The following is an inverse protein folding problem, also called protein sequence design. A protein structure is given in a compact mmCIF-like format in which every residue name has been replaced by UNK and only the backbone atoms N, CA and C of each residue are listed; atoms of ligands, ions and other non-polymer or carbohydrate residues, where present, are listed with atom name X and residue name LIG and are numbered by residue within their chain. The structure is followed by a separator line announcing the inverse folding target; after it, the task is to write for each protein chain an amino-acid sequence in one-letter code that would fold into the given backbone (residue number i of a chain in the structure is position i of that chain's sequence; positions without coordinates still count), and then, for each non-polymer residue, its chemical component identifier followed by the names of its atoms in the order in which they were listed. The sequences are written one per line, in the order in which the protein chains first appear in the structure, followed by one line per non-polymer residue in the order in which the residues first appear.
data_IF_580500440955
#
_entry.id   IF_580500440955
#
_cell.length_a   1.000
_cell.length_b   1.000
_cell.length_c   1.000
_cell.angle_alpha   90.00
_cell.angle_beta   90.00
_cell.angle_gamma   90.00
#
_symmetry.space_group_name_H-M   'P 1'
#
loop_
_entity.id
_entity.type
_entity.pdbx_description
1 polymer ?
#
# COMPACT_ATOMS: atom_id res chain seq x y z
N UNK A 1 -11.86 4.87 -15.23
CA UNK A 1 -13.03 3.48 -15.75
C UNK A 1 -13.66 3.12 -14.08
N UNK A 2 -14.56 2.94 -14.44
CA UNK A 2 -16.00 2.09 -13.33
C UNK A 2 -15.66 0.74 -13.32
N UNK A 3 -14.32 0.03 -13.77
CA UNK A 3 -14.25 -1.34 -13.77
C UNK A 3 -13.30 -1.65 -12.54
N UNK A 4 -13.62 -2.41 -11.64
CA UNK A 4 -12.53 -3.32 -10.80
C UNK A 4 -12.34 -4.43 -11.67
N UNK A 5 -10.88 -4.26 -11.27
CA UNK A 5 -9.76 -5.44 -11.86
C UNK A 5 -8.79 -5.84 -10.61
N UNK A 6 -8.78 -7.24 -10.84
CA UNK A 6 -8.12 -7.97 -9.82
C UNK A 6 -6.78 -8.11 -10.04
N UNK A 7 -5.04 -7.63 -10.33
CA UNK A 7 -4.13 -7.38 -10.70
C UNK A 7 -3.31 -8.62 -10.27
N UNK A 8 -3.35 -9.94 -10.16
CA UNK A 8 -2.48 -10.65 -9.72
C UNK A 8 -2.46 -10.80 -8.24
N UNK A 9 -1.96 -11.44 -7.28
CA UNK A 9 -2.04 -11.27 -5.75
C UNK A 9 -0.68 -10.33 -5.12
N UNK A 10 -1.19 -9.49 -4.14
CA UNK A 10 -0.66 -8.54 -3.18
C UNK A 10 -0.41 -9.63 -1.83
N UNK A 11 0.87 -9.28 -1.53
CA UNK A 11 1.41 -9.76 -0.30
C UNK A 11 0.09 -9.12 0.96
N UNK A 12 -0.25 -8.14 0.59
CA UNK A 12 -1.15 -7.14 1.66
C UNK A 12 -2.91 -7.57 1.61
N UNK A 13 -2.75 -8.37 2.88
CA UNK A 13 -4.55 -9.33 3.00
C UNK A 13 -5.39 -7.93 3.37
N UNK A 14 -6.34 -8.96 3.13
CA UNK A 14 -7.78 -7.53 3.47
C UNK A 14 -7.80 -6.80 2.60
N UNK A 15 -7.19 -6.30 1.10
CA UNK A 15 -7.55 -5.56 0.49
C UNK A 15 -7.50 -5.38 -0.43
N UNK A 16 -8.16 -4.85 -1.32
CA UNK A 16 -9.12 -5.13 -3.08
C UNK A 16 -10.19 -6.16 -2.86
N UNK A 17 -11.24 -5.53 -3.55
CA UNK A 17 -12.25 -6.12 -4.01
C UNK A 17 -12.24 -6.18 -5.50
N UNK A 18 -12.88 -7.75 -6.47
CA UNK A 18 -13.01 -7.66 -7.69
C UNK A 18 -14.71 -7.13 -7.33
N UNK A 19 -15.18 -7.32 -6.56
CA UNK A 19 -16.81 -7.36 -6.41
C UNK A 19 -17.27 -6.10 -5.50
N UNK A 20 -18.37 -5.50 -6.47
CA UNK A 20 -18.53 -3.94 -5.96
C UNK A 20 -20.00 -4.32 -5.05
N UNK A 21 -19.42 -4.15 -3.42
CA UNK A 21 -20.39 -4.02 -2.47
C UNK A 21 -21.32 -2.69 -2.16
N UNK A 22 -22.47 -2.67 -1.83
CA UNK A 22 -23.04 -2.01 -1.39
C UNK A 22 -22.66 -0.73 -0.68
N UNK A 23 -21.89 -0.70 -0.39
CA UNK A 23 -21.22 0.45 0.52
C UNK A 23 -20.22 1.15 -0.58
N UNK A 24 -19.29 0.55 -1.60
CA UNK A 24 -19.20 1.18 -2.25
C UNK A 24 -19.69 1.67 -3.21
N UNK A 25 -20.81 1.05 -3.95
CA UNK A 25 -21.95 1.20 -5.28
C UNK A 25 -22.13 2.77 -4.57
N UNK A 26 -22.67 2.99 -3.37
CA UNK A 26 -22.87 4.52 -3.01
C UNK A 26 -22.24 5.29 -3.02
N UNK A 27 -20.72 5.08 -2.57
CA UNK A 27 -19.81 5.98 -2.51
C UNK A 27 -19.57 7.20 -3.55
N UNK A 28 -18.92 8.04 -2.91
CA UNK A 28 -18.55 9.19 -4.05
C UNK A 28 -17.20 9.41 -4.42
N UNK A 29 -16.53 8.47 -5.19
CA UNK A 29 -15.13 8.72 -5.75
C UNK A 29 -15.04 9.31 -6.96
N UNK A 30 -13.98 10.06 -6.47
CA UNK A 30 -13.56 11.07 -7.81
C UNK A 30 -12.11 10.58 -8.82
N UNK A 31 -11.66 9.64 -8.01
CA UNK A 31 -10.51 9.05 -8.96
C UNK A 31 -9.93 7.89 -8.55
N UNK A 32 -8.90 7.21 -8.63
CA UNK A 32 -8.49 5.56 -7.98
C UNK A 32 -7.12 5.68 -8.49
N UNK A 33 -6.51 4.75 -7.69
CA UNK A 33 -4.67 4.40 -7.87
C UNK A 33 -4.55 3.08 -7.60
N UNK A 34 -3.87 2.46 -9.14
CA UNK A 34 -3.57 0.90 -8.58
C UNK A 34 -2.44 0.83 -7.97
N UNK A 35 -1.89 0.48 -6.81
CA UNK A 35 -0.62 0.35 -6.36
C UNK A 35 -0.60 -1.22 -6.03
N UNK A 36 1.38 -1.22 -6.56
CA UNK A 36 1.47 -2.91 -5.89
C UNK A 36 2.70 -3.04 -5.57
N UNK A 37 3.25 -3.68 -4.99
CA UNK A 37 3.64 -3.80 -3.67
C UNK A 37 5.25 -3.59 -4.48
N UNK A 38 5.75 -3.36 -5.09
CA UNK A 38 7.45 -2.95 -5.84
C UNK A 38 7.28 -1.45 -5.23
N UNK A 39 5.98 -0.63 -5.62
CA UNK A 39 5.91 0.67 -4.65
C UNK A 39 5.52 0.73 -3.21
N UNK A 40 5.07 -0.04 -2.79
CA UNK A 40 4.76 0.22 -1.53
C UNK A 40 5.41 -0.12 -0.40
N UNK A 41 5.98 -1.50 -0.53
CA UNK A 41 7.02 -1.77 0.60
C UNK A 41 8.52 -0.80 0.61
N UNK A 42 9.18 -0.20 -0.67
CA UNK A 42 9.81 0.25 0.10
C UNK A 42 9.98 1.55 0.56
N UNK A 43 8.35 1.83 0.73
CA UNK A 43 7.82 3.20 1.60
C UNK A 43 7.86 2.46 2.68
N UNK A 44 7.43 1.17 3.44
CA UNK A 44 7.27 0.69 4.40
C UNK A 44 9.13 0.98 4.94
N UNK A 45 9.51 0.31 4.60
CA UNK A 45 10.87 -0.11 4.72
C UNK A 45 11.66 1.09 5.42
N UNK A 46 11.61 1.96 4.36
CA UNK A 46 11.94 3.74 4.56
C UNK A 46 11.48 3.73 5.69
N UNK A 47 10.65 4.06 6.10
CA UNK A 47 9.39 5.02 7.52
C UNK A 47 10.28 3.67 8.45
N UNK A 48 10.83 2.73 8.98
CA UNK A 48 11.20 1.78 9.61
C UNK A 48 12.48 2.46 9.88
N UNK A 49 13.74 2.37 8.80
CA UNK A 49 14.97 2.91 8.96
C UNK A 49 14.88 4.71 9.20
N UNK A 50 14.09 5.24 8.86
CA UNK A 50 13.86 6.55 9.11
C UNK A 50 13.48 7.62 9.57
N UNK A 51 12.19 6.76 10.20
CA UNK A 51 11.13 7.60 11.10
C UNK A 51 10.69 6.67 12.19
N UNK A 52 11.34 5.43 12.58
CA UNK A 52 11.05 4.44 13.45
C UNK A 52 9.71 4.06 13.53
N UNK A 53 9.31 4.18 12.15
CA UNK A 53 7.72 3.77 12.37
C UNK A 53 7.18 2.91 11.13
N UNK A 54 7.03 1.58 11.80
CA UNK A 54 6.81 0.25 11.92
C UNK A 54 5.36 0.00 11.52
N UNK A 55 4.53 0.12 10.08
CA UNK A 55 3.27 0.06 9.60
C UNK A 55 3.38 -0.65 9.23
N UNK A 56 1.43 -1.61 8.36
CA UNK A 56 1.29 -2.43 7.87
C UNK A 56 1.26 -2.49 6.63
N UNK A 57 0.90 -3.43 5.85
CA UNK A 57 0.97 -3.40 4.49
C UNK A 57 0.02 -2.33 3.19
N UNK A 58 -0.66 -2.63 4.26
CA UNK A 58 -2.09 -1.79 3.59
C UNK A 58 -1.42 0.01 3.88
N UNK A 59 -0.89 0.03 4.76
CA UNK A 59 -0.30 1.59 5.21
C UNK A 59 0.65 1.91 4.12
N UNK A 60 1.70 1.33 3.44
CA UNK A 60 2.44 1.33 2.18
C UNK A 60 1.48 2.01 1.13
N UNK A 61 0.60 1.00 0.63
CA UNK A 61 -0.32 0.80 -0.19
C UNK A 61 -1.03 2.81 -0.32
N UNK A 62 -1.64 2.75 0.92
CA UNK A 62 -2.31 4.02 1.44
C UNK A 62 -1.54 5.52 1.28
N UNK A 63 -0.12 5.40 1.84
CA UNK A 63 0.77 6.20 1.33
C UNK A 63 1.57 6.28 0.24
N UNK A 64 1.79 5.20 -0.27
CA UNK A 64 1.83 5.52 -1.86
C UNK A 64 0.78 6.48 -2.81
N UNK A 65 -0.63 6.06 -2.96
CA UNK A 65 -1.60 6.40 -3.15
C UNK A 65 -1.66 7.96 -3.30
N UNK A 66 -1.08 8.48 -1.98
CA UNK A 66 -1.22 10.00 -1.02
C UNK A 66 0.44 10.50 -2.14
N UNK A 67 1.11 9.85 -2.24
CA UNK A 67 2.27 10.30 -2.90
C UNK A 67 1.92 10.80 -4.05
N UNK A 68 0.99 9.53 -4.95
CA UNK A 68 0.94 10.06 -6.62
C UNK A 68 -0.44 10.74 -6.84
N UNK A 69 -0.95 11.09 -5.74
CA UNK A 69 -2.23 12.31 -5.51
C UNK A 69 -1.71 13.68 -5.44
N UNK A 70 -0.21 14.07 -4.45
CA UNK A 70 0.50 14.86 -4.37
C UNK A 70 0.91 15.48 -5.46
N UNK A 71 1.32 14.56 -6.36
CA UNK A 71 2.01 14.98 -7.54
C UNK A 71 1.05 15.74 -8.49
N UNK A 72 0.49 14.55 -8.29
CA UNK A 72 -0.75 14.81 -9.86
C UNK A 72 -1.35 16.67 -9.48
N UNK A 73 -1.85 16.64 -8.21
CA UNK A 73 -2.74 18.00 -7.74
C UNK A 73 -1.64 19.12 -7.93
N UNK A 74 0.08 18.65 -7.16
CA UNK A 74 0.76 19.87 -6.98
C UNK A 74 0.96 20.69 -5.33
N UNK A 75 1.68 21.30 -4.93
CA UNK A 75 2.14 22.20 -4.04
C UNK A 75 0.67 22.61 -3.35
N UNK A 76 0.69 23.05 -2.13
CA UNK A 76 -0.22 23.92 -1.28
C UNK A 76 -1.96 23.20 -1.27
N UNK A 77 -1.97 21.37 -1.11
CA UNK A 77 -2.85 20.60 -1.16
C UNK A 77 -2.35 20.04 0.21
N UNK A 78 -3.86 19.72 0.85
CA UNK A 78 -4.15 18.80 2.24
C UNK A 78 -4.62 17.43 1.80
N UNK A 79 -3.41 16.24 1.53
CA UNK A 79 -4.06 15.25 1.80
C UNK A 79 -4.46 14.29 2.87
N UNK A 80 -4.84 13.58 3.35
CA UNK A 80 -5.15 13.06 4.37
C UNK A 80 -5.16 11.68 3.81
N UNK A 81 -4.96 10.65 4.76
CA UNK A 81 -4.83 9.02 4.01
C UNK A 81 -4.89 8.17 5.95
N UNK A 82 -4.65 6.74 5.26
CA UNK A 82 -5.46 6.39 6.68
C UNK A 82 -3.89 5.54 6.97
N UNK A 83 -3.87 5.36 8.06
CA UNK A 83 -2.47 4.23 8.81
C UNK A 83 -3.27 3.01 9.68
N UNK A 84 -3.78 2.44 8.79
CA UNK A 84 -4.64 1.41 9.37
C UNK A 84 -3.98 -0.11 10.62
N UNK A 85 -2.98 -0.49 10.16
CA UNK A 85 -2.53 -1.27 11.15
C UNK A 85 -0.93 -0.77 11.51
N UNK A 86 -0.23 -1.65 12.76
CA UNK A 86 1.46 -2.01 12.65
C UNK A 86 1.51 -2.99 11.93
N UNK A 87 2.93 -3.28 11.59
CA UNK A 87 4.00 -4.25 10.81
C UNK A 87 3.27 -5.62 11.68
N UNK A 88 3.07 -5.50 12.88
CA UNK A 88 3.03 -7.28 13.70
C UNK A 88 2.57 -8.27 13.15
N UNK A 89 1.73 -8.03 12.19
CA UNK A 89 0.75 -9.53 11.69
C UNK A 89 1.24 -9.55 10.37
N UNK A 90 2.53 -8.65 10.09
CA UNK A 90 3.04 -9.23 8.60
C UNK A 90 4.50 -9.67 9.15
N UNK A 91 4.83 -10.34 9.71
CA UNK A 91 5.98 -10.49 9.85
C UNK A 91 6.87 -11.70 9.40
N UNK A 92 5.64 -13.07 8.77
CA UNK A 92 6.05 -13.62 8.38
C UNK A 92 6.01 -13.32 6.60
N UNK A 93 5.57 -12.10 6.08
CA UNK A 93 5.97 -11.68 4.77
C UNK A 93 6.86 -10.85 4.43
N UNK A 94 6.74 -8.91 5.16
CA UNK A 94 7.63 -8.46 4.72
C UNK A 94 9.03 -8.04 5.45
N UNK A 95 9.19 -8.92 6.62
CA UNK A 95 10.28 -8.82 7.30
C UNK A 95 11.00 -10.55 7.17
N UNK A 96 10.56 -11.57 6.37
CA UNK A 96 10.90 -12.98 5.81
C UNK A 96 11.82 -12.39 4.27
N UNK A 97 13.22 -12.47 4.47
CA UNK A 97 13.85 -12.49 3.13
C UNK A 97 13.85 -13.50 2.39
N UNK A 98 13.88 -14.84 2.84
CA UNK A 98 13.03 -15.48 1.85
C UNK A 98 12.02 -15.51 1.08
N UNK A 99 10.85 -15.27 1.60
CA UNK A 99 9.72 -14.99 1.14
C UNK A 99 9.58 -13.93 0.27
N UNK A 100 10.33 -12.73 0.42
CA UNK A 100 10.43 -11.06 -0.54
C UNK A 100 11.53 -11.87 -1.61
N UNK A 101 12.64 -12.66 -1.46
CA UNK A 101 13.02 -13.42 -2.59
C UNK A 101 12.09 -14.29 -3.22
N UNK A 102 11.77 -15.23 -2.92
CA UNK A 102 10.90 -16.09 -3.71
C UNK A 102 9.60 -15.12 -4.61
N UNK A 103 9.09 -14.18 -4.28
CA UNK A 103 8.01 -13.17 -4.69
C UNK A 103 9.03 -12.31 -5.77
N UNK A 104 10.12 -12.39 -5.67
CA UNK A 104 10.88 -11.00 -6.38
C UNK A 104 10.53 -9.65 -5.86
N UNK A 105 10.09 -9.63 -4.74
CA UNK A 105 10.18 -7.96 -4.06
C UNK A 105 11.53 -7.69 -3.40
N UNK A 106 11.35 -6.17 -3.24
CA UNK A 106 11.94 -5.72 -2.80
C UNK A 106 12.86 -5.90 -1.54
N UNK A 107 13.68 -6.04 -1.19
CA UNK A 107 14.25 -6.33 -0.34
C UNK A 107 15.43 -5.41 0.55
N UNK A 108 15.23 -4.89 1.94
CA UNK A 108 15.36 -4.03 2.56
C UNK A 108 16.91 -4.23 2.75
N UNK A 109 17.95 -3.32 2.65
CA UNK A 109 19.64 -4.10 3.07
C UNK A 109 19.56 -4.17 4.53
N UNK A 110 19.28 -3.80 5.12
CA UNK A 110 19.14 -4.78 7.02
C UNK A 110 17.99 -5.17 7.24
N UNK A 111 17.68 -6.37 6.10
CA UNK A 111 16.85 -7.48 6.73
C UNK A 111 17.86 -8.78 6.20
#
# INVERSE_FOLDING_TARGET
SGELKSEGGSITEGIGSSRITKNFENAKIDGAFSINDYEALPILYDLIENEGLSLGTSCGINIAGAIRLGKELGPGKTIVTILCDKSDKYNSKMFNKSFLEEKKLPIPRWL
#
